data_IF_389388338938
#
_entry.id   IF_389388338938
#
_cell.length_a   1.000
_cell.length_b   1.000
_cell.length_c   1.000
_cell.angle_alpha   90.00
_cell.angle_beta   90.00
_cell.angle_gamma   90.00
#
_symmetry.space_group_name_H-M   'P 1'
#
loop_
_entity.id
_entity.type
_entity.pdbx_description
1 polymer ?
#
# COMPACT_ATOMS: atom_id res chain seq x y z
N UNK A 1 -10.99 -7.46 -7.91
CA UNK A 1 -12.05 -7.94 -8.52
C UNK A 1 -13.22 -7.54 -8.20
N UNK A 2 -13.69 -6.54 -7.42
CA UNK A 2 -14.83 -5.74 -6.84
C UNK A 2 -14.52 -4.39 -8.13
N UNK A 3 -13.54 -4.10 -8.17
CA UNK A 3 -13.26 -2.93 -8.78
C UNK A 3 -13.01 -2.63 -10.58
N UNK A 4 -12.75 -4.18 -11.09
CA UNK A 4 -13.04 -4.91 -12.39
C UNK A 4 -14.32 -4.58 -12.86
N UNK A 5 -15.02 -5.55 -11.66
CA UNK A 5 -16.96 -5.50 -12.25
C UNK A 5 -17.19 -4.38 -11.85
N UNK A 6 -16.90 -3.53 -11.66
CA UNK A 6 -17.83 -1.88 -11.64
C UNK A 6 -17.03 -0.61 -12.89
N UNK A 7 -15.48 -0.87 -13.41
CA UNK A 7 -15.24 -0.18 -14.34
C UNK A 7 -16.24 -0.79 -15.70
N UNK A 8 -16.45 -2.21 -16.09
CA UNK A 8 -17.45 -2.43 -17.04
C UNK A 8 -18.91 -1.98 -17.23
N UNK A 9 -19.15 -1.19 -15.74
CA UNK A 9 -20.83 -1.06 -15.82
C UNK A 9 -21.07 -1.99 -16.06
N UNK A 10 -21.63 -3.35 -16.36
CA UNK A 10 -22.04 -4.50 -15.60
C UNK A 10 -22.92 -4.66 -14.57
N UNK A 11 -21.90 -4.24 -13.36
CA UNK A 11 -22.29 -4.86 -12.16
C UNK A 11 -21.74 -3.34 -11.62
N UNK A 12 -22.98 -3.06 -10.39
CA UNK A 12 -22.81 -1.99 -9.35
C UNK A 12 -22.82 -2.01 -7.98
N UNK A 13 -22.03 -1.28 -7.61
CA UNK A 13 -22.25 -1.40 -5.88
C UNK A 13 -23.47 -1.36 -5.17
N UNK A 14 -23.36 -2.42 -4.49
CA UNK A 14 -24.85 -2.68 -4.20
C UNK A 14 -24.94 -4.26 -4.40
N UNK A 15 -24.70 -4.69 -5.83
CA UNK A 15 -25.39 -5.94 -6.07
C UNK A 15 -24.71 -7.12 -5.39
N UNK A 16 -25.44 -8.04 -5.04
CA UNK A 16 -24.47 -9.31 -4.59
C UNK A 16 -24.65 -10.68 -5.35
N UNK A 17 -23.66 -11.48 -5.15
CA UNK A 17 -23.57 -12.23 -6.53
C UNK A 17 -24.47 -13.08 -5.29
N UNK A 18 -25.27 -14.29 -6.24
CA UNK A 18 -25.94 -15.28 -5.94
C UNK A 18 -25.46 -16.44 -6.17
N UNK A 19 -25.13 -16.57 -7.89
CA UNK A 19 -23.95 -17.82 -8.09
C UNK A 19 -23.51 -17.46 -9.28
N UNK A 20 -22.55 -18.45 -9.21
CA UNK A 20 -21.23 -18.73 -10.10
C UNK A 20 -21.44 -19.78 -10.93
N UNK A 21 -21.80 -19.37 -12.70
CA UNK A 21 -21.44 -20.39 -13.74
C UNK A 21 -22.72 -21.48 -13.17
N UNK A 22 -23.77 -20.60 -12.67
CA UNK A 22 -24.87 -21.85 -12.31
C UNK A 22 -24.99 -22.49 -10.90
N UNK A 23 -23.87 -22.14 -10.28
CA UNK A 23 -23.69 -23.30 -8.58
C UNK A 23 -24.21 -21.85 -7.91
N UNK A 24 -24.82 -22.13 -7.30
CA UNK A 24 -25.60 -21.25 -5.73
C UNK A 24 -23.57 -20.89 -5.00
N UNK A 25 -23.87 -19.90 -4.28
CA UNK A 25 -23.12 -19.05 -3.78
C UNK A 25 -23.49 -18.42 -2.44
N UNK A 26 -24.84 -18.57 -2.44
CA UNK A 26 -25.44 -18.18 -1.26
C UNK A 26 -24.74 -18.83 -0.08
N UNK A 27 -24.80 -18.14 0.60
CA UNK A 27 -24.49 -18.74 2.58
C UNK A 27 -22.86 -19.31 2.74
N UNK A 28 -22.07 -19.23 1.11
CA UNK A 28 -20.46 -19.64 1.11
C UNK A 28 -19.96 -18.04 1.70
N UNK A 29 -18.37 -18.22 2.78
CA UNK A 29 -17.87 -17.25 2.80
C UNK A 29 -17.00 -16.62 1.47
N UNK A 30 -16.66 -15.51 2.25
CA UNK A 30 -16.14 -14.36 1.22
C UNK A 30 -14.89 -15.15 0.11
N UNK A 31 -14.02 -15.94 1.29
CA UNK A 31 -13.25 -16.43 0.66
C UNK A 31 -13.01 -17.73 -0.38
N UNK A 32 -14.44 -18.64 -0.32
CA UNK A 32 -14.47 -19.26 -0.76
C UNK A 32 -15.11 -18.81 -2.23
N UNK A 33 -15.67 -18.01 -2.27
CA UNK A 33 -16.52 -17.11 -3.13
C UNK A 33 -14.95 -16.54 -4.07
N UNK A 34 -14.22 -15.57 -3.53
CA UNK A 34 -13.14 -15.44 -4.16
C UNK A 34 -12.36 -16.72 -4.81
N UNK A 35 -11.66 -17.37 -4.06
CA UNK A 35 -11.55 -18.84 -4.60
C UNK A 35 -11.50 -19.23 -6.18
N UNK A 36 -13.21 -19.13 -5.84
CA UNK A 36 -14.19 -20.15 -7.27
C UNK A 36 -13.91 -18.61 -8.28
N UNK A 37 -13.84 -18.16 -7.95
CA UNK A 37 -13.77 -16.74 -9.37
C UNK A 37 -12.21 -16.78 -9.88
N UNK A 38 -11.15 -16.82 -8.89
CA UNK A 38 -9.87 -16.58 -8.97
C UNK A 38 -9.50 -18.08 -9.52
N UNK A 39 -10.12 -19.50 -9.77
CA UNK A 39 -9.91 -20.59 -10.45
C UNK A 39 -10.28 -20.18 -11.75
N UNK A 40 -10.99 -19.31 -12.12
CA UNK A 40 -11.76 -19.06 -13.82
C UNK A 40 -10.94 -17.89 -14.42
N UNK A 41 -9.51 -17.81 -13.56
CA UNK A 41 -8.46 -17.06 -14.40
C UNK A 41 -8.29 -17.79 -16.38
N UNK A 42 -8.23 -16.21 -16.78
CA UNK A 42 -8.24 -16.44 -18.52
C UNK A 42 -9.43 -17.50 -19.20
N UNK A 43 -10.74 -17.40 -18.03
CA UNK A 43 -11.97 -17.70 -18.75
C UNK A 43 -12.77 -17.10 -18.29
N UNK A 44 -14.39 -17.04 -19.03
CA UNK A 44 -15.40 -16.54 -19.05
C UNK A 44 -15.87 -16.97 -18.01
N UNK A 45 -16.98 -15.67 -17.42
CA UNK A 45 -17.27 -16.27 -15.54
C UNK A 45 -18.71 -16.00 -15.99
N UNK A 46 -19.90 -16.85 -15.65
CA UNK A 46 -21.28 -15.79 -15.53
C UNK A 46 -21.43 -16.34 -14.00
N UNK A 47 -21.84 -14.74 -13.84
CA UNK A 47 -22.25 -14.31 -12.18
C UNK A 47 -23.55 -14.02 -12.84
N UNK A 48 -24.31 -15.17 -11.90
CA UNK A 48 -25.76 -14.35 -11.33
C UNK A 48 -26.15 -13.19 -10.15
N UNK A 49 -26.15 -11.74 -10.29
CA UNK A 49 -26.47 -11.15 -9.24
C UNK A 49 -27.87 -10.64 -8.48
N UNK A 50 -28.12 -10.14 -8.05
CA UNK A 50 -28.97 -9.46 -7.53
C UNK A 50 -29.15 -7.89 -6.99
N UNK A 51 -30.07 -7.08 -7.54
CA UNK A 51 -29.52 -5.53 -7.56
C UNK A 51 -30.20 -4.98 -6.05
N UNK A 52 -30.03 -3.77 -5.48
CA UNK A 52 -30.80 -3.42 -4.13
C UNK A 52 -32.12 -3.24 -4.64
N UNK A 53 -32.79 -3.81 -5.12
CA UNK A 53 -34.13 -3.75 -5.82
C UNK A 53 -35.00 -5.30 -5.41
N UNK A 54 -33.80 -6.09 -5.56
CA UNK A 54 -34.40 -7.62 -5.35
C UNK A 54 -34.22 -8.09 -6.65
N UNK A 55 -34.17 -7.67 -7.52
CA UNK A 55 -33.71 -7.59 -9.13
C UNK A 55 -32.85 -8.42 -9.71
N UNK A 56 -32.86 -9.81 -9.86
CA UNK A 56 -31.81 -11.44 -10.88
C UNK A 56 -31.64 -10.83 -11.77
N UNK A 57 -30.22 -11.16 -12.61
CA UNK A 57 -29.42 -10.49 -13.80
C UNK A 57 -28.91 -11.59 -13.74
N UNK A 58 -27.92 -12.14 -14.81
CA UNK A 58 -27.00 -12.83 -15.24
C UNK A 58 -26.02 -11.84 -16.05
N UNK A 59 -24.81 -11.67 -15.64
CA UNK A 59 -24.03 -10.72 -16.05
C UNK A 59 -22.41 -12.13 -16.45
N UNK A 60 -22.01 -11.80 -17.84
CA UNK A 60 -21.25 -12.58 -18.00
C UNK A 60 -19.62 -11.59 -18.38
N UNK A 61 -18.55 -12.39 -17.72
CA UNK A 61 -17.31 -11.80 -17.75
C UNK A 61 -15.99 -12.00 -18.12
N UNK A 62 -15.61 -11.99 -18.81
CA UNK A 62 -13.70 -12.24 -18.71
C UNK A 62 -12.89 -11.97 -17.74
N UNK A 63 -12.70 -13.40 -17.02
CA UNK A 63 -11.80 -12.87 -15.71
C UNK A 63 -10.58 -12.77 -16.43
N UNK A 64 -9.47 -11.34 -16.31
CA UNK A 64 -8.42 -11.05 -16.54
C UNK A 64 -7.90 -10.81 -15.16
N UNK A 65 -6.36 -11.02 -15.56
CA UNK A 65 -5.53 -10.26 -14.82
C UNK A 65 -5.37 -8.60 -14.98
N UNK A 66 -5.82 -8.09 -13.91
CA UNK A 66 -6.18 -6.55 -14.11
C UNK A 66 -4.67 -5.81 -13.31
N UNK A 67 -3.71 -5.36 -13.82
CA UNK A 67 -2.69 -4.65 -13.30
C UNK A 67 -3.67 -2.85 -12.88
N UNK A 68 -3.52 -2.89 -12.00
CA UNK A 68 -3.83 -1.61 -11.39
C UNK A 68 -2.54 -0.94 -10.95
N UNK A 69 -2.30 0.39 -11.48
CA UNK A 69 -1.31 0.49 -10.91
C UNK A 69 -0.92 1.10 -9.16
N UNK A 70 0.11 0.59 -8.98
CA UNK A 70 0.16 1.21 -7.49
C UNK A 70 0.42 2.39 -7.53
N UNK A 71 0.75 2.67 -8.12
CA UNK A 71 1.06 4.44 -7.74
C UNK A 71 0.64 5.61 -8.43
N UNK A 72 -0.48 6.50 -7.44
CA UNK A 72 -0.91 7.68 -8.72
C UNK A 72 -0.13 8.61 -8.09
N UNK A 73 0.08 10.28 -9.34
CA UNK A 73 0.41 11.06 -8.90
C UNK A 73 -0.18 12.56 -9.56
N UNK A 74 -0.22 13.62 -9.28
CA UNK A 74 -0.40 14.81 -9.62
C UNK A 74 0.07 16.18 -9.02
N UNK A 75 0.37 16.92 -9.90
CA UNK A 75 0.61 18.11 -9.49
C UNK A 75 -0.70 18.71 -9.08
N UNK A 76 -0.33 19.36 -7.87
CA UNK A 76 -1.56 20.01 -7.28
C UNK A 76 -1.43 21.69 -7.74
N UNK A 77 -2.33 22.73 -7.40
CA UNK A 77 -2.41 23.99 -7.78
C UNK A 77 -1.40 25.20 -7.59
N UNK A 78 -1.57 24.33 -5.81
CA UNK A 78 -0.61 25.07 -5.07
C UNK A 78 0.99 24.64 -5.25
N UNK A 79 1.97 24.34 -6.40
CA UNK A 79 3.22 23.58 -6.73
C UNK A 79 3.51 22.46 -6.08
N UNK A 80 2.62 21.45 -4.75
CA UNK A 80 2.77 20.40 -4.57
C UNK A 80 2.74 19.36 -5.03
N UNK A 81 3.67 18.20 -5.45
CA UNK A 81 3.32 16.98 -5.82
C UNK A 81 2.71 16.14 -5.02
N UNK A 82 1.57 15.55 -5.34
CA UNK A 82 1.00 14.39 -4.37
C UNK A 82 1.18 13.05 -4.81
N UNK A 83 1.69 12.36 -4.30
CA UNK A 83 2.11 10.56 -4.48
C UNK A 83 1.34 9.88 -3.25
N UNK A 84 0.06 9.22 -4.40
CA UNK A 84 -0.49 8.05 -3.62
C UNK A 84 0.43 6.69 -3.98
N UNK A 85 0.96 6.12 -2.88
CA UNK A 85 1.38 4.74 -3.15
C UNK A 85 0.59 3.72 -2.65
N UNK A 86 -0.35 2.71 -3.22
CA UNK A 86 -0.63 1.63 -2.64
C UNK A 86 -0.68 0.29 -1.81
N UNK A 87 0.67 0.42 -2.72
CA UNK A 87 1.39 -0.89 -1.94
C UNK A 87 3.04 -1.21 -2.41
N UNK A 88 3.76 -1.79 -1.88
CA UNK A 88 4.83 -2.03 -2.57
C UNK A 88 5.35 -3.36 -3.44
N UNK A 89 4.05 -3.60 -4.11
CA UNK A 89 4.22 -5.04 -5.44
C UNK A 89 5.45 -4.70 -6.38
N UNK A 90 5.67 -5.33 -6.81
CA UNK A 90 7.19 -5.46 -8.23
C UNK A 90 6.52 -4.27 -8.73
N UNK A 91 7.56 -3.36 -8.80
CA UNK A 91 7.60 -2.42 -9.79
C UNK A 91 6.92 -1.26 -8.85
N UNK A 92 6.33 -1.34 -7.93
CA UNK A 92 5.95 -0.23 -7.35
C UNK A 92 7.18 1.14 -6.76
N UNK A 93 8.06 0.81 -6.15
CA UNK A 93 9.17 1.40 -5.95
C UNK A 93 9.90 2.29 -7.32
N UNK A 94 9.63 1.27 -8.29
CA UNK A 94 10.49 2.26 -9.67
C UNK A 94 9.29 3.16 -10.07
N UNK A 95 7.84 3.07 -10.31
CA UNK A 95 7.05 3.55 -10.59
C UNK A 95 6.74 5.02 -9.39
N UNK A 96 7.22 4.86 -8.13
CA UNK A 96 6.90 5.55 -7.46
C UNK A 96 8.67 6.89 -7.73
N UNK A 97 9.24 6.40 -8.20
CA UNK A 97 10.39 7.16 -8.40
C UNK A 97 10.07 8.09 -9.56
N UNK A 98 9.93 7.15 -10.62
CA UNK A 98 9.11 8.05 -11.96
C UNK A 98 8.20 8.95 -11.91
N UNK A 99 7.25 8.55 -10.44
CA UNK A 99 6.20 9.83 -10.41
C UNK A 99 6.93 10.66 -10.02
N UNK A 100 7.66 10.94 -9.09
CA UNK A 100 8.61 11.53 -8.04
C UNK A 100 9.53 12.85 -8.99
N UNK A 101 10.34 12.20 -9.75
CA UNK A 101 10.82 12.56 -10.71
C UNK A 101 10.13 13.48 -11.94
N UNK A 102 8.86 12.96 -12.33
CA UNK A 102 8.20 13.45 -12.97
C UNK A 102 7.10 14.90 -12.51
N UNK A 103 6.83 14.67 -11.38
CA UNK A 103 6.54 16.00 -10.36
C UNK A 103 7.39 17.37 -10.46
N UNK A 104 8.71 16.60 -9.88
CA UNK A 104 9.90 17.83 -10.06
C UNK A 104 10.19 18.75 -11.57
N UNK A 105 10.10 17.38 -12.22
CA UNK A 105 10.39 18.46 -13.72
C UNK A 105 8.97 19.10 -14.11
N UNK A 106 7.76 18.61 -13.59
CA UNK A 106 6.60 19.74 -13.78
C UNK A 106 6.91 20.95 -12.64
N UNK A 107 7.75 20.90 -12.00
CA UNK A 107 7.75 21.77 -11.25
C UNK A 107 7.56 21.84 -9.39
N UNK A 108 7.27 20.63 -9.42
CA UNK A 108 7.03 20.93 -7.83
C UNK A 108 8.09 21.45 -6.62
N UNK A 109 7.43 21.86 -5.77
CA UNK A 109 8.21 22.44 -4.80
C UNK A 109 8.07 21.46 -3.82
N UNK A 110 7.56 21.00 -3.32
CA UNK A 110 7.42 19.75 -2.17
C UNK A 110 6.28 18.90 -2.76
N UNK A 111 6.49 17.80 -1.83
CA UNK A 111 6.02 16.38 -2.24
C UNK A 111 5.08 16.23 -0.69
N UNK A 112 3.87 15.48 -1.24
CA UNK A 112 3.61 14.58 -0.26
C UNK A 112 3.00 13.74 -0.56
N UNK A 113 3.81 12.24 0.03
CA UNK A 113 3.12 10.51 0.12
C UNK A 113 1.84 10.19 1.13
N UNK A 114 0.89 9.53 -0.17
CA UNK A 114 0.09 8.92 0.39
C UNK A 114 -0.03 7.50 0.70
N UNK A 115 0.45 7.01 2.22
CA UNK A 115 0.41 5.93 2.30
C UNK A 115 -0.91 5.02 3.20
N UNK A 116 -1.81 6.01 3.00
CA UNK A 116 -3.12 5.20 3.63
C UNK A 116 -3.43 4.30 3.01
N UNK A 117 -3.84 3.16 3.30
CA UNK A 117 -4.46 1.41 3.72
C UNK A 117 -3.48 1.33 2.78
N UNK A 118 -1.93 1.14 3.02
CA UNK A 118 -1.14 0.75 2.04
C UNK A 118 -0.36 -0.65 3.33
N UNK A 119 -0.45 -2.22 2.33
CA UNK A 119 -0.49 -2.73 3.54
C UNK A 119 1.13 -3.24 3.41
N UNK A 120 2.30 -2.33 2.78
CA UNK A 120 3.50 -3.08 2.40
C UNK A 120 3.11 -3.56 1.38
N UNK A 121 4.95 -4.54 1.13
CA UNK A 121 4.92 -5.49 0.05
C UNK A 121 6.01 -6.06 0.07
N UNK A 122 7.03 -5.74 -0.84
CA UNK A 122 8.35 -6.21 -1.09
C UNK A 122 9.74 -4.88 -0.36
N UNK A 123 10.92 -5.24 0.34
CA UNK A 123 11.75 -4.46 1.01
C UNK A 123 12.38 -4.19 -0.59
N UNK A 124 12.35 -4.70 -1.57
CA UNK A 124 13.24 -4.52 -2.42
C UNK A 124 12.64 -3.04 -3.64
N UNK A 125 11.36 -2.89 -3.16
CA UNK A 125 10.38 -1.69 -3.77
C UNK A 125 10.64 -0.89 -3.01
N UNK A 126 11.05 -0.99 -1.69
CA UNK A 126 10.72 0.08 -0.44
C UNK A 126 11.99 0.48 -0.84
N UNK A 127 13.40 0.08 -0.36
CA UNK A 127 14.76 0.29 -0.79
C UNK A 127 14.91 1.28 -2.08
N UNK A 128 14.33 0.85 -3.42
CA UNK A 128 14.38 1.90 -4.47
C UNK A 128 13.73 2.91 -3.89
N UNK A 129 12.77 3.27 -3.72
CA UNK A 129 12.39 4.36 -3.48
C UNK A 129 12.94 5.18 -2.24
N UNK A 130 13.21 5.12 -1.22
CA UNK A 130 14.20 5.55 -0.38
C UNK A 130 15.32 5.72 -0.51
N UNK A 131 15.95 4.96 -1.34
CA UNK A 131 17.20 5.28 -2.18
C UNK A 131 17.31 6.40 -2.93
N UNK A 132 16.68 6.98 -3.89
CA UNK A 132 16.19 7.73 -4.20
C UNK A 132 16.02 9.67 -3.82
N UNK A 133 15.07 8.61 -2.70
CA UNK A 133 14.67 9.82 -1.63
C UNK A 133 15.69 10.63 -0.54
N UNK A 134 16.66 9.63 0.03
CA UNK A 134 17.24 9.61 1.34
C UNK A 134 18.74 10.18 0.86
N UNK A 135 19.49 10.44 1.28
CA UNK A 135 20.89 11.28 1.89
C UNK A 135 21.52 9.61 1.35
N UNK A 136 23.10 9.49 1.46
CA UNK A 136 23.57 8.15 2.11
C UNK A 136 23.44 8.19 3.63
N UNK A 137 23.33 7.38 3.93
CA UNK A 137 23.15 6.46 4.85
C UNK A 137 22.63 4.94 5.31
N UNK A 138 21.85 4.50 6.28
CA UNK A 138 21.39 3.82 6.73
C UNK A 138 19.72 3.95 6.24
N UNK A 139 19.66 2.93 5.30
CA UNK A 139 17.76 2.54 5.16
C UNK A 139 16.97 1.96 5.75
N UNK A 140 17.10 0.51 6.13
CA UNK A 140 16.90 -0.33 6.90
C UNK A 140 17.40 -1.32 7.41
N UNK A 141 17.40 -2.42 8.50
CA UNK A 141 18.24 -2.76 9.49
C UNK A 141 17.40 -4.20 9.56
N UNK A 142 17.78 -5.40 9.31
CA UNK A 142 17.32 -6.97 9.52
C UNK A 142 18.15 -8.27 10.05
N UNK A 143 17.19 -7.95 11.22
CA UNK A 143 18.19 -8.88 12.40
C UNK A 143 17.63 -10.72 12.02
N UNK A 144 18.38 -11.69 12.21
CA UNK A 144 18.05 -12.48 11.93
C UNK A 144 18.20 -13.70 13.43
N UNK A 145 17.52 -14.82 13.32
CA UNK A 145 17.40 -15.59 14.35
C UNK A 145 18.80 -15.60 15.79
N UNK A 146 20.04 -14.89 15.23
CA UNK A 146 21.01 -14.86 15.95
C UNK A 146 21.38 -13.98 16.40
N UNK A 147 20.92 -12.91 16.36
CA UNK A 147 20.94 -11.22 16.35
C UNK A 147 21.86 -10.38 15.36
N UNK A 148 21.92 -11.25 14.38
CA UNK A 148 22.89 -10.51 13.20
C UNK A 148 22.39 -9.78 12.59
N UNK A 149 22.59 -8.16 12.62
CA UNK A 149 22.09 -6.99 11.34
C UNK A 149 22.46 -7.14 9.94
N UNK A 150 21.97 -7.33 9.28
CA UNK A 150 22.26 -7.01 7.57
C UNK A 150 21.45 -5.82 7.41
N UNK A 151 22.88 -4.88 7.00
CA UNK A 151 22.09 -3.33 6.72
C UNK A 151 22.19 -3.07 5.57
N UNK A 152 20.89 -1.99 5.10
CA UNK A 152 20.88 -1.42 3.64
C UNK A 152 20.72 -0.75 3.97
N UNK A 153 21.87 0.19 2.81
CA UNK A 153 22.01 1.77 2.84
C UNK A 153 21.74 2.59 1.14
N UNK A 154 21.81 3.48 1.40
CA UNK A 154 21.52 4.76 0.45
C UNK A 154 22.93 5.10 -0.13
N UNK A 155 22.79 5.46 -1.37
CA UNK A 155 24.06 6.14 -2.15
C UNK A 155 23.96 7.96 -1.58
N UNK A 156 24.30 8.46 -2.47
CA UNK A 156 24.55 10.33 -2.00
C UNK A 156 23.49 10.68 -2.70
N UNK A 157 23.11 9.74 -4.13
CA UNK A 157 22.12 11.29 -4.49
C UNK A 157 20.88 11.24 -4.34
N UNK A 158 20.00 12.45 -3.85
CA UNK A 158 18.58 12.49 -2.75
C UNK A 158 18.08 13.36 -3.20
N UNK A 159 16.53 13.77 -3.09
CA UNK A 159 15.76 14.89 -3.47
C UNK A 159 15.62 15.17 -2.51
N UNK A 160 16.20 16.79 -2.26
CA UNK A 160 15.91 17.91 -1.44
C UNK A 160 15.23 18.67 -1.70
N UNK A 161 13.61 18.44 -1.08
CA UNK A 161 12.36 19.48 -1.46
C UNK A 161 11.65 19.13 0.01
N UNK A 162 10.91 20.13 0.39
CA UNK A 162 9.99 19.59 1.54
C UNK A 162 9.28 18.55 1.60
N UNK A 163 8.81 17.44 2.45
CA UNK A 163 7.99 16.00 2.23
C UNK A 163 6.96 15.84 3.37
N UNK A 164 5.83 15.26 3.38
CA UNK A 164 5.24 15.14 4.06
C UNK A 164 4.62 13.56 3.91
N UNK A 165 4.28 12.76 4.40
CA UNK A 165 3.77 11.34 4.64
C UNK A 165 2.62 11.16 4.76
N UNK A 166 1.61 10.84 4.60
CA UNK A 166 -0.02 10.58 5.58
C UNK A 166 -0.15 9.14 5.39
N UNK A 167 -0.27 8.77 6.62
CA UNK A 167 -0.47 7.56 7.16
C UNK A 167 -1.58 7.12 8.27
N UNK A 168 -2.04 6.34 8.19
CA UNK A 168 -3.35 5.49 9.43
C UNK A 168 -3.06 4.31 9.56
N UNK A 169 -4.12 3.76 10.73
CA UNK A 169 -4.22 2.79 11.08
C UNK A 169 -3.60 1.46 10.28
N UNK A 170 -4.33 1.52 8.72
CA UNK A 170 -3.88 0.42 7.62
C UNK A 170 -2.90 0.30 7.15
N UNK A 171 -1.86 1.46 7.33
CA UNK A 171 -0.73 1.41 7.36
C UNK A 171 0.46 0.42 8.09
N UNK A 172 0.94 -0.49 7.40
CA UNK A 172 1.79 -1.47 7.98
C UNK A 172 3.07 -2.00 7.02
N UNK A 173 3.65 -2.76 7.62
CA UNK A 173 4.97 -3.31 7.15
C UNK A 173 6.15 -2.22 6.06
N UNK A 174 6.27 -2.30 5.18
CA UNK A 174 7.13 -1.92 3.95
C UNK A 174 6.61 0.00 3.93
N UNK A 175 5.33 0.31 4.28
CA UNK A 175 4.45 1.40 4.22
C UNK A 175 5.33 2.32 5.72
N UNK A 176 5.46 1.23 6.81
CA UNK A 176 5.61 1.82 8.08
C UNK A 176 7.11 2.40 8.21
N UNK A 177 8.12 1.55 7.76
CA UNK A 177 9.40 1.81 7.26
C UNK A 177 9.93 3.12 6.56
N UNK A 178 8.99 3.09 5.22
CA UNK A 178 8.99 4.22 4.40
C UNK A 178 8.95 5.48 5.09
N UNK A 179 7.64 5.84 5.98
CA UNK A 179 7.23 6.42 6.66
C UNK A 179 8.51 6.93 7.90
N UNK A 180 8.79 6.14 8.68
CA UNK A 180 9.83 6.18 9.51
C UNK A 180 10.68 6.50 9.09
N UNK A 181 11.65 5.86 8.06
CA UNK A 181 13.30 6.27 7.70
C UNK A 181 13.03 7.67 7.42
N UNK A 182 11.80 8.41 6.09
CA UNK A 182 11.87 9.81 6.20
C UNK A 182 12.43 10.69 7.32
N UNK A 183 11.36 9.94 8.59
CA UNK A 183 11.21 11.39 10.00
C UNK A 183 12.71 10.85 10.55
N UNK A 184 12.99 9.57 10.14
CA UNK A 184 14.54 9.93 11.25
C UNK A 184 15.49 10.24 10.42
N UNK A 185 15.73 10.66 9.14
CA UNK A 185 16.37 11.60 8.33
C UNK A 185 16.01 13.14 8.53
N UNK A 186 14.92 13.24 9.02
CA UNK A 186 14.37 14.99 9.24
C UNK A 186 13.51 15.08 7.72
N UNK A 187 13.51 14.14 6.77
CA UNK A 187 13.27 14.76 5.54
C UNK A 187 11.76 14.89 5.40
N UNK A 188 10.62 13.91 6.20
CA UNK A 188 9.50 14.49 5.91
C UNK A 188 8.79 14.35 7.17
N UNK A 189 7.32 15.47 7.41
CA UNK A 189 6.85 14.77 8.38
C UNK A 189 5.40 14.20 8.02
N UNK A 190 5.14 13.62 9.25
CA UNK A 190 4.40 12.42 8.83
C UNK A 190 3.36 12.83 10.03
N UNK A 191 2.14 12.81 9.13
CA UNK A 191 0.68 12.94 9.74
C UNK A 191 0.01 12.08 9.64
N UNK A 192 -1.51 12.23 10.15
CA UNK A 192 -2.69 11.22 10.16
C UNK A 192 -2.38 10.13 11.58
N UNK A 193 -2.70 8.91 11.24
CA UNK A 193 -3.22 8.04 12.76
C UNK A 193 -1.60 7.19 12.87
N UNK A 194 -1.56 6.88 13.54
CA UNK A 194 -0.84 5.49 14.00
C UNK A 194 -1.13 4.06 13.52
N UNK A 195 0.53 3.94 13.45
CA UNK A 195 0.35 2.82 12.30
C UNK A 195 0.05 1.19 12.81
N UNK A 196 0.13 0.20 12.26
CA UNK A 196 -0.08 -1.06 12.80
C UNK A 196 1.02 -1.44 13.25
N UNK A 197 2.45 -1.47 12.97
CA UNK A 197 3.36 -1.67 14.27
C UNK A 197 3.60 -3.27 13.56
N UNK A 198 3.87 -3.69 11.95
CA UNK A 198 4.62 -4.87 11.53
C UNK A 198 5.61 -4.72 11.39
N UNK A 199 6.64 -5.02 12.51
CA UNK A 199 8.38 -5.21 11.61
C UNK A 199 8.81 -6.66 11.83
N UNK A 200 8.25 -7.99 11.66
CA UNK A 200 8.66 -9.07 11.46
C UNK A 200 8.73 -9.33 9.79
N UNK A 201 8.90 -9.97 9.47
CA UNK A 201 9.54 -10.76 7.92
C UNK A 201 8.56 -12.07 8.28
N UNK A 202 8.39 -12.63 7.09
CA UNK A 202 7.33 -14.12 6.80
C UNK A 202 8.05 -14.68 6.19
N UNK A 203 8.59 -15.82 6.08
CA UNK A 203 9.08 -16.75 5.06
C UNK A 203 7.92 -17.92 5.11
N UNK A 204 7.68 -18.17 3.66
CA UNK A 204 7.13 -19.62 3.65
C UNK A 204 8.06 -20.73 3.20
N UNK A 205 8.27 -22.00 3.87
CA UNK A 205 8.57 -23.21 3.37
C UNK A 205 7.92 -24.34 3.35
N UNK A 206 8.45 -24.44 1.98
CA UNK A 206 8.21 -26.01 1.30
C UNK A 206 8.30 -27.03 1.91
N UNK A 207 7.33 -27.73 2.60
CA UNK A 207 7.77 -29.09 2.68
C UNK A 207 7.39 -30.49 1.56
N UNK A 208 8.11 -31.44 2.08
CA UNK A 208 8.26 -32.74 1.32
C UNK A 208 6.68 -33.39 0.85
N UNK A 209 5.78 -33.17 1.80
CA UNK A 209 4.00 -33.71 1.75
C UNK A 209 3.55 -32.97 1.06
N UNK A 210 4.05 -31.63 0.07
CA UNK A 210 2.99 -30.60 -0.47
C UNK A 210 2.37 -29.43 0.50
N UNK A 211 2.65 -29.77 1.61
CA UNK A 211 2.28 -28.63 2.54
C UNK A 211 3.70 -27.52 2.81
N UNK A 212 2.99 -26.59 3.47
CA UNK A 212 4.00 -25.55 3.68
C UNK A 212 3.77 -24.94 4.60
N UNK A 213 5.25 -24.20 5.53
CA UNK A 213 4.90 -23.57 7.21
C UNK A 213 5.55 -22.10 6.71
N UNK A 214 4.56 -21.08 7.03
CA UNK A 214 4.85 -19.54 7.26
C UNK A 214 5.30 -19.30 8.43
N UNK A 215 6.45 -18.77 8.64
CA UNK A 215 7.06 -18.42 10.07
C UNK A 215 7.55 -16.73 9.36
N UNK A 216 7.45 -16.29 11.02
CA UNK A 216 8.28 -14.84 11.07
C UNK A 216 9.66 -15.45 11.37
N UNK A 217 11.04 -15.29 10.30
CA UNK A 217 12.17 -15.62 9.80
C UNK A 217 13.14 -14.57 10.21
N UNK A 218 12.90 -13.16 10.62
CA UNK A 218 13.76 -11.86 10.50
C UNK A 218 12.94 -10.86 11.37
N UNK A 219 13.34 -9.93 12.24
CA UNK A 219 13.11 -8.42 13.03
C UNK A 219 13.84 -8.12 11.83
N UNK A 220 12.85 -6.47 11.94
CA UNK A 220 12.58 -5.31 10.94
C UNK A 220 13.07 -4.19 11.79
N UNK A 221 14.44 -3.25 11.21
CA UNK A 221 14.61 -2.39 12.48
C UNK A 221 14.53 -1.35 11.54
N UNK A 222 14.12 0.00 12.26
CA UNK A 222 14.21 1.43 11.36
C UNK A 222 16.08 2.02 10.91
N UNK A 223 16.14 2.94 10.21
CA UNK A 223 17.49 3.42 10.14
C UNK A 223 18.21 3.47 11.56
N UNK A 224 17.23 4.02 12.43
CA UNK A 224 18.11 4.11 14.04
C UNK A 224 17.47 3.31 14.83
N UNK A 225 17.81 1.68 14.61
CA UNK A 225 17.27 0.33 15.40
C UNK A 225 16.29 0.37 16.10
N UNK A 226 14.98 1.64 15.88
CA UNK A 226 14.10 1.15 16.60
C UNK A 226 12.71 0.20 15.49
N UNK A 227 12.23 -0.50 16.94
CA UNK A 227 11.49 -2.26 16.39
C UNK A 227 9.50 -1.24 16.62
N UNK A 228 9.27 -1.10 15.46
CA UNK A 228 7.93 -0.53 15.06
C UNK A 228 6.95 -1.24 16.16
N UNK A 229 7.49 -2.84 16.14
CA UNK A 229 6.24 -3.65 16.89
C UNK A 229 6.21 -3.87 18.33
N UNK A 230 7.34 -3.16 18.67
CA UNK A 230 7.60 -3.13 20.00
C UNK A 230 6.71 -1.75 20.55
N UNK A 231 6.74 -0.90 19.65
CA UNK A 231 6.51 0.70 19.99
C UNK A 231 4.83 0.24 19.42
N UNK A 232 4.24 -0.59 18.94
CA UNK A 232 2.87 -0.37 18.57
C UNK A 232 2.64 0.57 17.34
N UNK A 233 3.65 0.53 16.54
CA UNK A 233 3.44 0.83 15.13
C UNK A 233 4.03 2.51 15.43
N UNK A 234 3.98 3.32 14.20
CA UNK A 234 4.55 4.28 13.83
C UNK A 234 3.82 5.47 14.23
N UNK A 235 4.45 6.40 15.76
CA UNK A 235 3.23 7.73 15.66
C UNK A 235 3.28 8.80 15.05
N UNK A 236 2.40 9.21 13.98
CA UNK A 236 2.45 10.77 13.23
C UNK A 236 3.44 11.96 14.34
N UNK A 237 4.03 12.59 13.56
CA UNK A 237 4.35 13.94 14.20
C UNK A 237 2.90 14.66 14.38
N UNK A 238 2.34 14.81 13.38
CA UNK A 238 0.43 15.32 13.51
C UNK A 238 -0.46 14.98 13.38
N UNK A 239 -1.10 14.28 14.65
CA UNK A 239 -1.88 13.56 14.58
C UNK A 239 -3.70 13.82 13.90
N UNK A 240 -4.06 13.43 13.34
CA UNK A 240 -5.10 13.91 12.54
C UNK A 240 -6.22 12.76 12.28
N UNK A 241 -7.38 12.66 12.99
CA UNK A 241 -8.35 12.03 12.27
C UNK A 241 -9.38 12.13 11.20
N UNK A 242 -9.32 10.94 10.88
CA UNK A 242 -10.35 11.12 8.91
C UNK A 242 -11.45 12.00 9.42
N UNK A 243 -11.40 12.95 8.69
CA UNK A 243 -12.95 13.81 8.76
C UNK A 243 -13.79 13.18 8.79
N UNK A 244 -14.82 13.37 9.67
CA UNK A 244 -16.39 13.16 9.54
C UNK A 244 -17.23 13.28 8.28
N UNK A 245 -16.95 14.41 7.58
CA UNK A 245 -17.27 15.00 6.67
C UNK A 245 -16.32 14.51 5.25
N UNK A 246 -16.92 13.66 4.00
CA UNK A 246 -16.54 12.79 2.76
C UNK A 246 -16.08 14.57 2.00
N UNK A 247 -16.21 15.80 2.02
CA UNK A 247 -15.89 16.27 1.29
C UNK A 247 -14.86 16.71 1.39
N UNK A 248 -13.95 17.10 2.88
CA UNK A 248 -12.35 17.93 3.34
C UNK A 248 -11.83 16.50 3.65
N UNK A 249 -10.73 16.43 2.93
CA UNK A 249 -9.56 15.64 3.33
C UNK A 249 -8.64 16.10 4.36
N UNK A 250 -8.74 16.50 5.93
CA UNK A 250 -8.20 16.86 7.21
C UNK A 250 -6.74 16.13 7.07
N UNK A 251 -6.55 15.19 6.59
CA UNK A 251 -5.18 14.59 6.93
C UNK A 251 -4.74 15.23 5.36
N UNK A 252 -4.63 15.39 4.52
CA UNK A 252 -3.93 15.85 3.27
C UNK A 252 -3.93 17.63 3.09
N UNK A 253 -4.98 18.06 3.88
CA UNK A 253 -4.77 19.35 4.37
C UNK A 253 -4.02 19.78 5.46
N UNK A 254 -3.46 18.97 6.61
CA UNK A 254 -2.63 18.76 7.39
C UNK A 254 -1.33 18.76 6.77
N UNK A 255 -0.98 18.04 5.72
CA UNK A 255 -0.10 17.48 4.93
C UNK A 255 0.53 18.43 4.10
N UNK A 256 -0.79 19.24 3.40
CA UNK A 256 0.23 20.36 2.54
C UNK A 256 0.16 21.22 3.68
N UNK A 257 0.20 21.89 4.28
CA UNK A 257 0.22 22.71 5.44
C UNK A 257 1.75 22.53 5.86
N UNK A 258 1.98 21.53 5.95
CA UNK A 258 3.43 20.88 6.64
C UNK A 258 4.60 21.23 5.41
N UNK A 259 3.98 20.77 4.67
CA UNK A 259 5.39 21.24 2.86
C UNK A 259 5.93 22.56 2.79
N UNK A 260 4.90 23.69 3.59
CA UNK A 260 4.33 25.15 2.77
C UNK A 260 5.68 25.77 2.97
#
# INVERSE_FOLDING_TARGET
VATLLVQNGTLKQGDIITAIDGEDVTGKTLSDVQSTIRAKLNKTLKLTVQDTAGKSRTVTLDCTVIYTDPVTYKLMDNGVGYVRIRNFETGGGTRAVQAVDKLLDLGAKSLVFDLRDNPGGLLSELITILDHLLPQGDLFVSVDGSGKETVTQSDSVCVKVPMAVIVNGNTYSAAEFFAAALREYDWATIVGQNTTGKGRSQTTIALPDGSAVHISSRKYLTPNRVDLSEQGGLVPDVVVAPGADSEVDAQLEAALSAVR
#
